data_IF_860531062870
#
_entry.id   IF_860531062870
#
_cell.length_a   1.000
_cell.length_b   1.000
_cell.length_c   1.000
_cell.angle_alpha   90.00
_cell.angle_beta   90.00
_cell.angle_gamma   90.00
#
_symmetry.space_group_name_H-M   'P 1'
#
loop_
_entity.id
_entity.type
_entity.pdbx_description
1 polymer ?
#
# COMPACT_ATOMS: atom_id res chain seq x y z
N UNK A 1 1.96 60.32 45.67
CA UNK A 1 3.23 59.40 44.76
C UNK A 1 3.42 58.69 45.39
N UNK A 2 3.22 58.38 46.97
CA UNK A 2 4.01 56.84 47.56
C UNK A 2 3.25 55.73 46.82
N UNK A 3 1.92 56.10 46.44
CA UNK A 3 0.82 54.60 46.39
C UNK A 3 1.22 54.09 45.14
N UNK A 4 2.10 55.31 44.00
CA UNK A 4 2.45 54.30 42.77
C UNK A 4 3.75 53.74 42.75
N UNK A 5 4.03 54.26 43.68
CA UNK A 5 5.51 53.52 44.12
C UNK A 5 5.61 52.01 44.32
N UNK A 6 4.99 51.59 45.91
CA UNK A 6 4.43 51.01 46.43
C UNK A 6 3.47 49.72 45.64
N UNK A 7 3.07 49.90 44.29
CA UNK A 7 2.11 49.05 43.61
C UNK A 7 3.52 48.68 42.42
N UNK A 8 4.77 49.16 41.90
CA UNK A 8 5.43 49.08 40.89
C UNK A 8 6.34 48.03 41.52
N UNK A 9 5.94 48.11 42.97
CA UNK A 9 7.77 47.39 44.07
C UNK A 9 7.01 45.96 44.09
N UNK A 10 5.53 45.78 44.45
CA UNK A 10 4.75 44.75 44.61
C UNK A 10 4.62 43.67 43.16
N UNK A 11 3.87 44.15 42.06
CA UNK A 11 4.37 43.67 40.83
C UNK A 11 5.62 43.05 40.53
N UNK A 12 6.71 43.63 41.12
CA UNK A 12 8.32 43.37 40.62
C UNK A 12 8.33 41.85 41.29
N UNK A 13 8.08 42.41 43.12
CA UNK A 13 7.91 41.06 44.11
C UNK A 13 6.84 39.87 43.53
N UNK A 14 6.04 40.19 42.84
CA UNK A 14 4.67 39.06 42.14
C UNK A 14 5.64 38.25 40.80
N UNK A 15 6.51 38.98 40.03
CA UNK A 15 7.10 39.12 39.24
C UNK A 15 8.21 37.31 39.38
N UNK A 16 9.26 38.26 40.79
CA UNK A 16 10.61 37.28 40.96
C UNK A 16 10.11 36.15 41.66
N UNK A 17 8.55 36.15 42.60
CA UNK A 17 8.11 34.68 42.98
C UNK A 17 7.94 34.01 42.22
N UNK A 18 7.19 34.08 40.96
CA UNK A 18 7.12 33.47 39.88
C UNK A 18 8.24 32.84 39.18
N UNK A 19 8.99 33.55 38.84
CA UNK A 19 10.69 33.43 38.27
C UNK A 19 11.32 32.13 39.40
N UNK A 20 11.38 32.13 40.84
CA UNK A 20 11.55 31.14 41.87
C UNK A 20 10.61 29.72 41.73
N UNK A 21 9.33 29.88 41.31
CA UNK A 21 8.17 28.65 41.61
C UNK A 21 8.77 27.79 40.67
N UNK A 22 9.63 26.38 41.35
CA UNK A 22 9.94 25.95 41.07
C UNK A 22 9.08 25.11 39.91
N UNK A 23 9.05 25.16 38.58
CA UNK A 23 7.95 24.88 37.64
C UNK A 23 7.81 23.20 37.70
N UNK A 24 6.53 22.94 38.46
CA UNK A 24 6.13 21.43 38.28
C UNK A 24 5.64 21.06 37.35
N UNK A 25 6.95 20.63 36.48
CA UNK A 25 6.95 19.69 35.31
C UNK A 25 5.73 18.78 35.45
N UNK A 26 4.57 18.37 35.15
CA UNK A 26 3.72 17.77 35.23
C UNK A 26 4.49 16.78 33.70
N UNK A 27 5.37 15.37 34.16
CA UNK A 27 5.59 14.30 33.27
C UNK A 27 4.34 13.71 32.90
N UNK A 28 3.54 14.45 32.15
CA UNK A 28 2.72 14.19 31.21
C UNK A 28 3.42 12.62 30.11
N UNK A 29 3.89 11.51 30.89
CA UNK A 29 4.36 10.22 30.16
C UNK A 29 3.15 9.93 29.20
N UNK A 30 3.06 10.53 27.90
CA UNK A 30 2.56 10.18 26.95
C UNK A 30 2.34 8.94 27.17
N UNK A 31 1.07 8.62 27.37
CA UNK A 31 0.36 6.82 27.50
C UNK A 31 0.83 6.31 26.22
N UNK A 32 2.20 4.81 26.42
CA UNK A 32 2.25 4.28 25.81
C UNK A 32 1.22 3.70 24.84
N UNK A 33 0.65 4.37 23.71
CA UNK A 33 -0.29 3.62 23.13
C UNK A 33 0.26 1.74 23.42
N UNK A 34 -1.19 1.56 23.25
CA UNK A 34 -0.65 0.24 24.14
C UNK A 34 -0.37 -1.06 22.86
N UNK A 35 1.15 -1.03 22.77
CA UNK A 35 1.35 -1.89 21.89
C UNK A 35 1.09 -3.22 22.04
N UNK A 36 0.27 -3.91 20.62
CA UNK A 36 -0.67 -5.17 20.76
C UNK A 36 0.47 -5.96 20.60
N UNK A 37 -0.19 -7.49 21.35
CA UNK A 37 0.94 -8.89 21.24
C UNK A 37 1.68 -9.55 20.03
N UNK A 38 2.57 -9.58 20.33
CA UNK A 38 3.12 -10.71 19.52
C UNK A 38 2.78 -11.75 19.26
N UNK A 39 2.50 -12.58 18.40
CA UNK A 39 2.01 -13.98 18.35
C UNK A 39 2.93 -14.07 17.29
N UNK A 40 3.70 -15.43 17.59
CA UNK A 40 4.81 -16.07 16.63
C UNK A 40 3.81 -17.57 15.72
N UNK A 41 4.41 -17.44 14.71
CA UNK A 41 3.92 -18.95 13.68
C UNK A 41 4.96 -19.39 13.17
N UNK A 42 5.28 -20.36 13.50
CA UNK A 42 6.76 -21.41 13.19
C UNK A 42 7.76 -21.49 14.48
N UNK A 43 8.87 -21.62 13.86
CA UNK A 43 9.94 -21.61 14.96
C UNK A 43 9.81 -22.83 16.02
N UNK A 44 10.84 -23.15 17.13
CA UNK A 44 11.18 -23.76 17.96
C UNK A 44 10.71 -23.52 19.38
N UNK A 45 10.21 -22.26 19.25
CA UNK A 45 9.54 -21.47 20.62
C UNK A 45 8.35 -21.89 20.95
N UNK A 46 8.53 -22.01 22.45
CA UNK A 46 6.94 -22.92 23.18
C UNK A 46 5.93 -21.96 22.94
N UNK A 47 5.09 -22.25 22.43
CA UNK A 47 3.79 -21.47 22.26
C UNK A 47 3.62 -20.90 21.55
N UNK A 48 4.31 -21.30 20.17
CA UNK A 48 4.20 -20.91 18.71
C UNK A 48 3.06 -21.65 18.07
N UNK A 49 2.70 -21.09 17.22
CA UNK A 49 1.37 -21.40 16.09
C UNK A 49 2.47 -22.15 15.16
N UNK A 50 1.55 -23.17 14.72
CA UNK A 50 1.83 -24.03 13.36
C UNK A 50 1.39 -23.57 12.31
N UNK A 51 0.48 -22.73 12.38
CA UNK A 51 -0.60 -21.79 11.16
C UNK A 51 -1.06 -20.57 10.95
N UNK A 52 -0.70 -19.79 10.45
CA UNK A 52 -0.73 -18.43 10.48
C UNK A 52 -2.35 -18.08 10.76
N UNK A 53 -2.96 -18.37 10.43
CA UNK A 53 -4.61 -18.34 10.51
C UNK A 53 -4.86 -18.47 11.87
N UNK A 54 -4.35 -19.71 12.44
CA UNK A 54 -4.66 -20.02 13.81
C UNK A 54 -3.90 -18.54 14.96
N UNK A 55 -2.71 -18.14 14.83
CA UNK A 55 -2.52 -16.75 15.21
C UNK A 55 -2.85 -15.61 14.79
N UNK A 56 -3.58 -15.34 13.64
CA UNK A 56 -4.69 -14.59 13.11
C UNK A 56 -6.17 -14.49 13.79
N UNK A 57 -6.57 -15.85 13.92
CA UNK A 57 -8.01 -16.14 14.92
C UNK A 57 -7.94 -15.44 16.27
N UNK A 58 -6.75 -15.97 16.92
CA UNK A 58 -6.53 -15.51 18.64
C UNK A 58 -5.67 -13.97 18.79
N UNK A 59 -5.18 -13.56 17.53
CA UNK A 59 -5.11 -11.73 17.57
C UNK A 59 -6.19 -10.73 18.20
N UNK A 60 -5.72 -9.50 18.56
CA UNK A 60 -6.51 -8.78 18.83
C UNK A 60 -6.29 -7.96 17.85
N UNK A 61 -7.36 -6.69 17.48
CA UNK A 61 -6.83 -5.66 16.88
C UNK A 61 -5.77 -4.59 17.50
N UNK A 62 -4.60 -3.93 16.52
CA UNK A 62 -3.40 -4.25 17.07
C UNK A 62 -2.17 -4.85 17.25
N UNK A 63 -2.43 -6.14 17.37
CA UNK A 63 -1.50 -7.22 17.72
C UNK A 63 -0.67 -7.11 16.23
N UNK A 64 0.90 -8.26 16.50
CA UNK A 64 1.29 -8.04 15.25
C UNK A 64 1.25 -9.65 15.07
N UNK A 65 1.10 -10.26 13.96
CA UNK A 65 1.53 -12.44 14.03
C UNK A 65 2.89 -11.86 13.20
N UNK A 66 3.88 -12.12 13.78
CA UNK A 66 5.19 -12.79 13.18
C UNK A 66 5.18 -14.15 12.45
N UNK A 67 6.24 -14.67 11.35
CA UNK A 67 6.00 -15.80 11.06
C UNK A 67 7.64 -15.90 10.68
N UNK A 68 8.27 -17.13 11.32
CA UNK A 68 9.68 -17.27 10.91
C UNK A 68 9.73 -18.20 9.95
N UNK A 69 10.70 -18.07 8.88
CA UNK A 69 10.90 -18.66 7.81
C UNK A 69 11.82 -19.81 7.31
N UNK A 70 12.16 -20.67 8.98
CA UNK A 70 12.36 -21.87 9.25
C UNK A 70 11.51 -22.94 9.44
N UNK A 71 9.57 -22.86 8.95
CA UNK A 71 8.86 -23.71 9.59
C UNK A 71 7.77 -23.42 8.12
N UNK A 72 8.69 -23.12 6.62
CA UNK A 72 8.05 -22.66 5.25
C UNK A 72 8.32 -23.81 4.36
N UNK A 73 7.48 -24.43 3.64
CA UNK A 73 6.35 -23.18 3.25
C UNK A 73 4.64 -22.86 4.41
N UNK A 74 4.00 -21.79 4.64
CA UNK A 74 3.04 -22.27 5.28
C UNK A 74 1.67 -22.37 3.92
N UNK A 75 0.87 -23.25 4.53
CA UNK A 75 0.42 -24.24 3.19
C UNK A 75 -1.21 -23.62 3.54
N UNK A 76 -1.87 -22.75 2.79
CA UNK A 76 -3.22 -22.52 2.93
C UNK A 76 -3.40 -21.12 2.72
N UNK A 77 -5.03 -20.57 2.02
CA UNK A 77 -5.16 -19.39 2.33
C UNK A 77 -5.42 -18.51 3.41
N UNK A 78 -5.27 -17.38 3.78
CA UNK A 78 -5.10 -16.50 4.83
C UNK A 78 -6.27 -15.49 4.60
N UNK A 79 -7.05 -15.43 6.00
CA UNK A 79 -7.90 -14.56 5.96
C UNK A 79 -7.62 -13.41 7.43
N UNK A 80 -7.63 -12.24 6.79
CA UNK A 80 -6.95 -11.19 7.89
C UNK A 80 -7.87 -10.63 8.32
N UNK A 81 -9.17 -10.89 9.15
CA UNK A 81 -10.28 -10.32 9.49
C UNK A 81 -10.18 -9.45 11.00
N UNK A 82 -8.80 -9.13 10.98
CA UNK A 82 -8.20 -7.90 12.09
C UNK A 82 -7.23 -7.10 11.93
N UNK A 83 -6.92 -6.21 12.72
CA UNK A 83 -6.63 -4.79 12.39
C UNK A 83 -5.04 -5.02 12.99
N UNK A 84 -4.15 -5.64 12.11
CA UNK A 84 -2.94 -6.22 12.69
C UNK A 84 -1.90 -5.54 11.79
N UNK A 85 -0.72 -6.31 12.16
CA UNK A 85 0.75 -6.35 11.35
C UNK A 85 0.99 -8.22 10.86
N UNK A 86 0.75 -8.50 9.63
CA UNK A 86 1.05 -9.74 9.69
C UNK A 86 2.53 -9.77 8.88
N UNK A 87 3.79 -10.67 9.57
CA UNK A 87 5.31 -10.18 9.53
C UNK A 87 5.75 -11.44 9.12
N UNK A 88 6.76 -11.33 7.45
CA UNK A 88 7.36 -12.79 7.69
C UNK A 88 8.94 -12.42 8.07
N UNK A 89 9.54 -13.24 8.67
CA UNK A 89 10.82 -12.87 8.99
C UNK A 89 11.60 -12.54 7.60
N UNK A 90 11.55 -13.06 6.24
CA UNK A 90 12.45 -12.60 5.21
C UNK A 90 11.63 -12.99 4.15
N UNK A 91 11.41 -11.93 3.09
CA UNK A 91 10.57 -12.19 2.02
C UNK A 91 11.72 -13.16 1.06
N UNK A 92 12.62 -14.16 0.87
CA UNK A 92 13.46 -14.42 0.13
C UNK A 92 13.15 -15.93 1.03
N UNK A 93 12.40 -16.22 1.97
CA UNK A 93 12.69 -17.75 2.70
C UNK A 93 11.09 -17.67 3.55
N UNK A 94 10.22 -16.65 3.70
CA UNK A 94 9.13 -16.69 4.56
C UNK A 94 8.09 -16.99 3.17
N UNK A 95 7.55 -18.59 2.98
CA UNK A 95 6.71 -18.73 1.81
C UNK A 95 5.06 -19.17 2.21
N UNK A 96 4.34 -18.40 1.68
CA UNK A 96 3.01 -18.70 1.86
C UNK A 96 2.73 -18.94 0.85
N UNK A 97 2.60 -20.41 0.26
CA UNK A 97 1.88 -21.37 -0.54
C UNK A 97 0.37 -21.91 -0.71
N UNK A 98 -0.31 -21.38 -1.71
CA UNK A 98 -1.59 -21.37 -1.87
C UNK A 98 -1.64 -22.78 -2.29
N UNK A 99 -3.04 -23.25 -1.57
CA UNK A 99 -3.21 -25.16 -2.23
C UNK A 99 -4.73 -24.92 -2.68
N UNK A 100 -4.63 -24.59 -4.20
CA UNK A 100 -5.68 -24.47 -4.66
C UNK A 100 -6.83 -23.09 -4.90
N UNK A 101 -6.90 -22.54 -3.70
CA UNK A 101 -7.45 -21.36 -3.74
C UNK A 101 -7.57 -19.96 -4.70
N UNK A 102 -8.94 -20.03 -4.78
CA UNK A 102 -8.70 -18.75 -5.75
C UNK A 102 -8.37 -17.89 -5.26
N UNK A 103 -8.07 -17.08 -4.08
CA UNK A 103 -7.51 -16.43 -3.42
C UNK A 103 -6.11 -16.58 -2.29
N UNK A 104 -5.11 -16.21 -2.34
CA UNK A 104 -4.28 -16.66 -1.08
C UNK A 104 -4.48 -15.79 0.35
N UNK A 105 -4.56 -14.30 0.07
CA UNK A 105 -4.76 -13.83 1.12
C UNK A 105 -5.55 -12.86 1.05
N UNK A 106 -6.86 -12.46 2.28
CA UNK A 106 -8.26 -11.96 1.81
C UNK A 106 -7.86 -10.86 2.81
N UNK A 107 -8.50 -9.36 2.76
CA UNK A 107 -8.43 -8.40 4.00
C UNK A 107 -9.74 -8.18 4.12
N UNK A 108 -10.20 -7.96 5.24
CA UNK A 108 -11.41 -7.53 5.36
C UNK A 108 -11.49 -6.58 6.40
N UNK A 109 -10.56 -6.50 7.12
CA UNK A 109 -10.08 -4.80 8.24
C UNK A 109 -9.24 -3.98 7.47
N UNK A 110 -9.71 -2.60 8.30
CA UNK A 110 -8.38 -1.69 8.26
C UNK A 110 -7.54 -1.56 8.69
N UNK A 111 -6.54 -0.90 8.62
CA UNK A 111 -5.15 -0.64 9.37
C UNK A 111 -4.21 -2.18 9.46
N UNK A 112 -4.36 -2.72 8.25
CA UNK A 112 -3.28 -3.98 8.34
C UNK A 112 -2.18 -3.49 7.44
N UNK A 113 -1.00 -4.62 7.76
CA UNK A 113 0.27 -4.46 7.07
C UNK A 113 0.68 -5.87 6.86
N UNK A 114 0.87 -6.32 5.59
CA UNK A 114 1.04 -7.26 5.13
C UNK A 114 2.84 -6.87 4.44
N UNK A 115 3.82 -7.60 5.18
CA UNK A 115 5.42 -7.90 4.80
C UNK A 115 6.15 -9.04 5.01
N UNK A 116 7.06 -8.82 4.23
CA UNK A 116 8.36 -9.96 4.15
C UNK A 116 8.00 -11.49 3.96
N UNK A 117 6.96 -11.24 2.66
CA UNK A 117 6.76 -13.02 2.44
C UNK A 117 7.42 -12.81 1.19
N UNK A 118 7.34 -14.42 0.76
CA UNK A 118 7.20 -14.52 -0.78
C UNK A 118 6.01 -15.31 -0.80
N UNK A 119 4.23 -14.95 -1.74
CA UNK A 119 3.65 -15.18 -2.27
C UNK A 119 3.38 -16.49 -3.82
N UNK A 120 3.35 -17.86 -3.33
CA UNK A 120 3.41 -18.57 -4.60
C UNK A 120 2.24 -19.32 -4.61
N UNK A 121 2.29 -19.77 -5.86
CA UNK A 121 1.03 -20.61 -6.70
C UNK A 121 -0.01 -20.22 -6.82
N UNK A 122 -0.24 -18.73 -6.94
CA UNK A 122 -1.79 -17.92 -6.89
C UNK A 122 -2.60 -18.61 -8.27
N UNK A 123 -3.38 -18.27 -8.08
CA UNK A 123 -4.57 -18.76 -9.01
C UNK A 123 -5.45 -17.69 -9.84
N UNK A 124 -6.43 -16.96 -8.90
CA UNK A 124 -7.34 -15.80 -9.23
C UNK A 124 -6.33 -14.52 -8.82
N UNK A 125 -6.31 -14.10 -7.16
CA UNK A 125 -5.84 -13.33 -6.83
C UNK A 125 -4.60 -13.62 -5.63
N UNK A 126 -3.41 -12.69 -5.58
CA UNK A 126 -2.23 -12.91 -4.51
C UNK A 126 -2.71 -12.49 -2.95
N UNK A 127 -3.71 -11.00 -3.39
CA UNK A 127 -3.97 -10.62 -2.22
C UNK A 127 -5.06 -9.40 -2.84
N UNK A 128 -6.37 -10.11 -1.72
CA UNK A 128 -7.47 -9.34 -2.27
C UNK A 128 -7.94 -8.52 -1.00
N UNK A 129 -8.75 -7.18 -1.06
CA UNK A 129 -8.60 -6.18 -0.43
C UNK A 129 -10.29 -5.50 -0.46
N UNK A 130 -10.90 -5.82 0.39
CA UNK A 130 -12.50 -6.45 0.31
C UNK A 130 -12.76 -4.72 0.52
N UNK A 131 -12.94 -3.65 0.31
CA UNK A 131 -13.37 -2.30 0.52
C UNK A 131 -13.19 -1.82 2.03
N UNK A 132 -11.53 -1.51 2.29
CA UNK A 132 -11.51 -1.43 3.55
C UNK A 132 -10.02 -0.51 3.58
N UNK A 133 -9.75 0.40 4.45
CA UNK A 133 -8.94 1.37 4.15
C UNK A 133 -7.46 0.99 5.08
N UNK A 134 -6.41 1.82 4.75
CA UNK A 134 -5.18 2.19 5.60
C UNK A 134 -4.54 0.52 5.59
N UNK A 135 -4.07 -0.05 4.23
CA UNK A 135 -3.44 -1.13 3.96
C UNK A 135 -1.96 -0.83 3.30
N UNK A 136 -1.35 -1.71 4.37
CA UNK A 136 0.50 -1.38 3.49
C UNK A 136 0.59 -2.86 3.26
N UNK A 137 1.53 -2.64 1.93
CA UNK A 137 1.79 -4.13 1.53
C UNK A 137 2.95 -3.87 0.86
N UNK A 138 4.18 -4.06 1.57
CA UNK A 138 5.39 -3.99 1.28
C UNK A 138 6.21 -5.08 1.48
N UNK A 139 7.94 -4.65 1.07
CA UNK A 139 8.85 -6.02 0.95
C UNK A 139 8.20 -7.40 0.99
N UNK A 140 7.23 -7.62 0.05
CA UNK A 140 7.40 -8.93 -0.44
C UNK A 140 7.25 -9.61 -1.98
N UNK A 141 7.45 -10.67 -2.49
CA UNK A 141 8.16 -11.11 -3.76
C UNK A 141 6.62 -11.82 -3.70
N UNK A 142 5.64 -11.34 -5.02
CA UNK A 142 4.63 -11.99 -5.40
C UNK A 142 4.66 -11.91 -7.19
N UNK A 143 4.49 -13.80 -6.95
CA UNK A 143 4.94 -14.30 -8.27
C UNK A 143 3.47 -15.49 -8.71
N UNK A 144 3.71 -15.07 -9.91
CA UNK A 144 2.85 -15.82 -10.55
C UNK A 144 2.84 -15.85 -11.87
N UNK A 145 2.41 -16.81 -12.48
CA UNK A 145 1.91 -16.89 -14.18
C UNK A 145 0.47 -16.56 -14.83
N UNK A 146 -0.30 -16.87 -13.73
CA UNK A 146 -2.03 -16.43 -14.41
C UNK A 146 -3.05 -15.74 -13.63
N UNK A 147 -2.77 -15.30 -12.68
CA UNK A 147 -3.07 -14.45 -11.85
C UNK A 147 -2.72 -12.58 -12.01
N UNK A 148 -3.61 -11.81 -11.38
CA UNK A 148 -4.21 -10.92 -11.02
C UNK A 148 -2.88 -10.63 -9.39
N UNK A 149 -1.99 -10.03 -9.29
CA UNK A 149 -1.07 -10.45 -7.90
C UNK A 149 -1.84 -9.76 -6.63
N UNK A 150 -2.25 -8.09 -7.04
CA UNK A 150 -3.06 -7.79 -5.78
C UNK A 150 -4.66 -7.02 -6.60
N UNK A 151 -5.69 -7.00 -6.30
CA UNK A 151 -6.72 -6.49 -5.98
C UNK A 151 -7.13 -5.52 -4.89
N UNK A 152 -7.39 -4.12 -5.10
CA UNK A 152 -8.22 -3.35 -3.83
C UNK A 152 -9.40 -2.43 -4.25
N UNK A 153 -10.55 -2.64 -3.33
CA UNK A 153 -11.63 -1.66 -3.49
C UNK A 153 -11.01 -0.91 -2.31
N UNK A 154 -9.93 -0.59 -1.61
CA UNK A 154 -10.27 0.17 -0.65
C UNK A 154 -9.40 1.47 -0.88
N UNK A 155 -9.59 2.63 -0.18
CA UNK A 155 -8.75 3.77 -0.45
C UNK A 155 -7.57 3.87 1.11
N UNK A 156 -6.24 4.58 0.98
CA UNK A 156 -5.03 4.73 1.78
C UNK A 156 -4.45 3.54 1.67
N UNK A 157 -4.18 3.05 0.55
CA UNK A 157 -3.18 1.68 -0.05
C UNK A 157 -1.88 2.19 -0.11
N UNK A 158 -0.90 1.52 0.37
CA UNK A 158 0.47 1.60 0.13
C UNK A 158 1.29 0.76 -0.49
N UNK A 159 1.28 0.54 -1.27
CA UNK A 159 2.52 -0.74 -2.28
C UNK A 159 3.47 -0.35 -2.51
N UNK A 160 4.55 -0.64 -1.79
CA UNK A 160 5.81 -0.59 -1.93
C UNK A 160 7.06 -1.18 -1.78
N UNK A 161 8.16 -1.24 -2.32
CA UNK A 161 9.60 -2.12 -2.02
C UNK A 161 9.25 -3.96 -2.01
N UNK A 162 8.12 -3.95 -2.99
CA UNK A 162 7.73 -5.37 -3.55
C UNK A 162 8.25 -5.54 -4.89
N UNK A 163 8.41 -7.11 -5.36
CA UNK A 163 9.29 -7.56 -6.38
C UNK A 163 7.62 -8.51 -6.96
N UNK A 164 7.30 -8.22 -8.27
CA UNK A 164 6.40 -8.34 -8.73
C UNK A 164 6.78 -9.44 -10.16
N UNK A 165 5.94 -10.64 -10.48
CA UNK A 165 6.46 -11.15 -11.55
C UNK A 165 5.11 -11.52 -11.84
N UNK A 166 4.41 -11.21 -13.49
CA UNK A 166 3.18 -11.69 -14.06
C UNK A 166 3.01 -11.95 -15.05
N UNK A 167 3.07 -13.01 -15.62
CA UNK A 167 3.82 -13.63 -17.20
C UNK A 167 2.12 -13.17 -17.83
N UNK A 168 1.03 -13.59 -17.57
CA UNK A 168 -0.19 -13.21 -18.24
C UNK A 168 -1.55 -12.36 -17.97
N UNK A 169 -1.14 -11.76 -16.52
CA UNK A 169 -2.54 -10.62 -16.17
C UNK A 169 -1.67 -9.58 -15.63
N UNK A 170 -2.77 -8.69 -15.26
CA UNK A 170 -2.49 -7.37 -14.88
C UNK A 170 -2.05 -7.50 -13.29
N UNK A 171 -1.04 -7.10 -13.09
CA UNK A 171 -0.18 -6.93 -11.85
C UNK A 171 -1.02 -6.41 -10.61
N UNK A 172 -1.43 -5.10 -10.16
CA UNK A 172 -2.31 -4.61 -9.47
C UNK A 172 -3.40 -3.61 -10.45
N UNK A 173 -4.63 -4.39 -9.56
CA UNK A 173 -5.91 -3.70 -9.69
C UNK A 173 -6.52 -3.11 -8.71
N UNK A 174 -6.91 -1.65 -8.81
CA UNK A 174 -7.71 -0.84 -7.80
C UNK A 174 -8.86 -0.21 -8.27
N UNK A 175 -10.04 -0.28 -7.82
CA UNK A 175 -10.71 -0.06 -7.70
C UNK A 175 -11.83 0.47 -6.83
N UNK A 176 -12.43 2.25 -7.18
CA UNK A 176 -12.64 2.96 -6.45
C UNK A 176 -11.87 3.83 -5.37
N UNK A 177 -10.45 3.66 -5.59
CA UNK A 177 -9.45 3.33 -4.04
C UNK A 177 -9.29 5.24 -4.15
N UNK A 178 -9.17 6.00 -3.40
CA UNK A 178 -8.88 7.33 -2.89
C UNK A 178 -7.31 7.02 -2.58
N UNK A 179 -6.58 7.94 -2.33
CA UNK A 179 -5.41 8.05 -1.99
C UNK A 179 -4.37 7.14 -1.96
N UNK A 180 -3.94 6.45 -3.21
CA UNK A 180 -3.23 5.07 -3.27
C UNK A 180 -1.85 5.48 -3.89
N UNK A 181 -0.96 5.09 -3.17
CA UNK A 181 0.52 5.00 -3.49
C UNK A 181 1.23 4.10 -3.73
N UNK A 182 1.63 3.83 -5.29
CA UNK A 182 2.71 2.62 -5.60
C UNK A 182 4.41 3.08 -5.90
N UNK A 183 4.89 2.91 -5.14
CA UNK A 183 5.98 3.37 -4.52
C UNK A 183 7.73 2.13 -4.71
N UNK A 184 8.70 2.27 -4.70
CA UNK A 184 9.62 1.41 -4.62
C UNK A 184 9.57 0.41 -5.09
N UNK A 185 9.02 -0.42 -6.16
CA UNK A 185 8.21 -1.70 -6.27
C UNK A 185 9.07 -1.82 -7.83
N UNK A 186 9.49 -3.26 -7.64
CA UNK A 186 10.04 -3.87 -9.08
C UNK A 186 9.25 -4.87 -9.55
N UNK A 187 8.80 -4.41 -11.06
CA UNK A 187 7.94 -5.11 -11.43
C UNK A 187 9.00 -5.60 -12.87
N UNK A 188 8.81 -7.33 -12.80
CA UNK A 188 9.52 -7.80 -14.32
C UNK A 188 8.83 -9.08 -14.76
N UNK A 189 8.67 -8.70 -15.48
CA UNK A 189 8.00 -10.05 -16.59
C UNK A 189 6.65 -9.58 -16.86
N UNK A 190 6.35 -8.52 -16.31
CA UNK A 190 4.88 -8.01 -16.32
C UNK A 190 4.08 -7.70 -17.53
N UNK A 191 3.05 -8.27 -17.88
CA UNK A 191 2.08 -8.33 -19.25
C UNK A 191 1.66 -7.01 -19.42
N UNK A 192 0.87 -6.70 -18.09
CA UNK A 192 0.01 -5.38 -17.68
C UNK A 192 0.43 -5.20 -16.17
N UNK A 193 0.54 -3.99 -16.02
CA UNK A 193 0.99 -3.25 -14.84
C UNK A 193 -0.40 -3.06 -13.71
N UNK A 194 -0.48 -1.90 -14.28
CA UNK A 194 -2.00 -1.20 -13.29
C UNK A 194 -2.74 -1.60 -14.54
N UNK A 195 -4.19 -2.06 -13.49
CA UNK A 195 -5.46 -1.56 -13.68
C UNK A 195 -5.62 -0.36 -12.63
N UNK A 196 -6.60 0.86 -12.85
CA UNK A 196 -6.42 1.84 -12.09
C UNK A 196 -8.03 2.31 -12.59
N UNK A 197 -8.96 2.05 -11.86
CA UNK A 197 -10.75 2.57 -12.12
C UNK A 197 -11.03 3.09 -11.00
N UNK A 198 -11.60 4.71 -10.95
CA UNK A 198 -12.26 5.04 -10.27
C UNK A 198 -11.44 5.63 -9.06
N UNK A 199 -9.71 6.15 -9.24
CA UNK A 199 -8.62 5.89 -8.52
C UNK A 199 -7.73 7.40 -8.70
N UNK A 200 -8.50 8.38 -8.34
CA UNK A 200 -8.11 9.70 -8.78
C UNK A 200 -6.99 9.57 -7.62
N UNK A 201 -6.26 11.23 -8.41
CA UNK A 201 -4.92 11.22 -7.19
C UNK A 201 -3.90 9.90 -6.86
N UNK A 202 -4.07 8.92 -7.74
CA UNK A 202 -2.67 7.35 -7.51
C UNK A 202 -1.76 8.35 -7.46
N UNK A 203 -0.37 8.05 -7.26
CA UNK A 203 1.12 8.55 -7.12
C UNK A 203 1.68 6.75 -7.24
N UNK A 204 1.89 6.62 -8.79
CA UNK A 204 2.99 6.03 -8.99
C UNK A 204 4.44 6.26 -9.03
N UNK A 205 4.99 6.29 -8.16
CA UNK A 205 6.76 6.74 -8.22
C UNK A 205 8.02 6.00 -7.94
N UNK A 206 9.24 6.26 -8.47
CA UNK A 206 10.31 5.53 -8.01
C UNK A 206 9.73 3.45 -7.93
N UNK A 207 9.08 3.32 -9.29
CA UNK A 207 9.43 2.07 -9.55
C UNK A 207 9.98 1.74 -10.65
N UNK A 208 10.59 0.64 -10.88
CA UNK A 208 11.65 -0.37 -11.75
C UNK A 208 10.62 -0.74 -12.60
N UNK A 209 10.08 -1.20 -13.85
CA UNK A 209 9.14 -1.54 -14.71
C UNK A 209 10.40 -2.49 -15.52
N UNK A 210 10.61 -3.53 -15.81
CA UNK A 210 12.05 -4.53 -16.88
C UNK A 210 11.15 -5.15 -17.11
N UNK A 211 10.88 -5.44 -18.30
CA UNK A 211 10.32 -5.75 -18.92
C UNK A 211 8.61 -5.94 -18.94
N UNK A 212 7.61 -5.47 -19.97
CA UNK A 212 6.36 -5.29 -19.63
C UNK A 212 5.76 -4.78 -21.53
N UNK A 213 5.18 -6.08 -21.78
CA UNK A 213 4.84 -5.77 -22.96
C UNK A 213 3.41 -4.64 -23.95
N UNK A 214 3.12 -3.91 -22.50
CA UNK A 214 2.00 -3.60 -22.81
C UNK A 214 0.63 -3.20 -21.86
N UNK A 215 -0.40 -3.30 -21.43
CA UNK A 215 -0.63 -1.39 -21.74
C UNK A 215 -0.65 -1.38 -19.73
N UNK A 216 -0.64 0.34 -19.93
CA UNK A 216 -1.53 0.45 -18.07
C UNK A 216 -2.46 1.11 -18.28
N UNK A 217 -3.82 0.49 -18.06
CA UNK A 217 -4.95 0.95 -18.19
C UNK A 217 -6.04 1.34 -16.83
N UNK A 218 -6.64 2.83 -17.67
CA UNK A 218 -7.22 3.72 -16.91
C UNK A 218 -8.53 3.28 -17.26
N UNK A 219 -9.59 3.10 -15.99
CA UNK A 219 -10.74 2.98 -16.58
C UNK A 219 -11.44 4.21 -15.73
N UNK A 220 -12.58 4.90 -16.16
CA UNK A 220 -13.13 5.96 -15.87
C UNK A 220 -14.48 6.18 -16.48
N UNK A 221 -15.23 6.40 -15.29
CA UNK A 221 -16.81 6.75 -14.92
C UNK A 221 -17.04 7.72 -16.19
N UNK A 222 -16.48 8.69 -16.68
CA UNK A 222 -16.19 9.80 -17.48
C UNK A 222 -15.31 10.58 -18.27
N UNK A 223 -15.39 10.44 -20.00
CA UNK A 223 -14.50 11.76 -20.21
C UNK A 223 -13.92 12.73 -19.18
N UNK A 224 -15.29 13.47 -18.76
CA UNK A 224 -14.92 14.92 -17.92
C UNK A 224 -13.97 14.34 -16.76
N UNK A 225 -14.17 13.00 -16.24
CA UNK A 225 -13.09 12.55 -14.98
C UNK A 225 -11.69 12.46 -15.88
N UNK A 226 -11.49 11.64 -17.20
CA UNK A 226 -10.57 11.59 -17.88
C UNK A 226 -9.47 13.34 -18.45
N UNK A 227 -10.50 14.17 -18.42
CA UNK A 227 -10.19 15.15 -18.86
C UNK A 227 -9.92 16.67 -17.38
N UNK A 228 -10.40 15.50 -16.60
CA UNK A 228 -10.06 16.86 -15.14
C UNK A 228 -8.72 16.59 -14.83
N UNK A 229 -8.26 17.80 -14.54
CA UNK A 229 -7.18 18.12 -13.91
C UNK A 229 -6.97 17.65 -12.56
N UNK A 230 -8.12 18.06 -11.28
CA UNK A 230 -8.04 17.22 -10.52
C UNK A 230 -8.48 16.10 -10.31
N UNK A 231 -8.06 14.93 -11.80
CA UNK A 231 -8.21 13.40 -11.33
C UNK A 231 -7.17 12.61 -11.87
N UNK A 232 -5.93 13.48 -11.97
CA UNK A 232 -4.99 13.06 -12.64
C UNK A 232 -4.17 11.84 -11.87
N UNK A 233 -3.77 11.10 -12.56
CA UNK A 233 -2.55 9.73 -11.96
C UNK A 233 -0.92 10.34 -12.09
N UNK A 234 -0.29 10.28 -11.14
CA UNK A 234 0.97 10.67 -11.34
C UNK A 234 2.19 9.77 -11.16
N UNK A 235 3.07 10.19 -12.20
CA UNK A 235 4.05 9.15 -12.49
C UNK A 235 5.46 10.10 -12.27
N UNK A 236 6.14 9.75 -11.85
CA UNK A 236 7.25 10.29 -11.60
C UNK A 236 8.39 9.95 -11.39
N UNK A 237 9.91 9.88 -11.49
CA UNK A 237 11.32 9.38 -10.96
C UNK A 237 11.11 7.74 -11.22
N UNK A 238 10.24 7.06 -11.63
CA UNK A 238 10.49 5.58 -12.02
C UNK A 238 11.51 5.06 -12.87
N UNK A 239 11.72 3.77 -13.16
CA UNK A 239 12.53 3.27 -14.29
C UNK A 239 14.31 3.88 -13.99
N UNK A 240 13.97 3.21 -12.71
CA UNK A 240 15.44 3.50 -11.83
C UNK A 240 16.60 2.46 -12.77
N UNK A 241 17.78 2.19 -12.74
CA UNK A 241 18.68 1.92 -13.30
C UNK A 241 18.54 1.71 -14.72
N UNK A 242 17.41 2.16 -15.59
CA UNK A 242 17.53 2.79 -17.00
C UNK A 242 17.32 3.85 -16.96
N UNK A 243 18.60 5.25 -16.81
CA UNK A 243 17.88 6.54 -16.44
C UNK A 243 17.79 7.20 -18.20
N UNK A 244 16.54 8.33 -17.67
CA UNK A 244 16.15 8.92 -18.97
C UNK A 244 16.54 10.16 -18.84
N UNK A 245 16.66 11.45 -20.03
CA UNK A 245 16.43 12.63 -19.92
C UNK A 245 15.28 13.12 -20.11
N UNK A 246 14.75 12.41 -21.00
CA UNK A 246 13.14 12.98 -21.50
C UNK A 246 12.07 12.07 -20.78
N UNK A 247 11.32 12.77 -20.75
CA UNK A 247 9.81 12.16 -20.14
C UNK A 247 10.07 10.89 -20.97
N UNK A 248 9.61 9.79 -19.96
CA UNK A 248 9.32 8.53 -20.85
C UNK A 248 7.65 8.27 -20.87
N UNK A 249 7.16 8.21 -22.42
CA UNK A 249 5.52 7.85 -22.50
C UNK A 249 5.47 6.39 -22.34
N UNK A 250 4.42 6.35 -21.59
CA UNK A 250 3.37 5.03 -21.31
C UNK A 250 2.62 5.00 -22.08
N UNK A 251 2.42 3.74 -22.52
CA UNK A 251 1.03 3.23 -23.27
C UNK A 251 0.12 2.56 -22.65
N UNK A 252 -0.77 3.28 -22.94
CA UNK A 252 -1.84 3.45 -21.88
C UNK A 252 -3.43 3.09 -22.61
N UNK A 253 -4.23 2.78 -22.26
CA UNK A 253 -5.65 2.58 -22.63
C UNK A 253 -6.55 3.37 -21.99
N UNK A 254 -7.40 4.84 -22.23
CA UNK A 254 -9.06 4.67 -21.42
C UNK A 254 -9.53 4.24 -21.77
N UNK A 255 -10.46 3.38 -20.54
CA UNK A 255 -11.84 2.75 -20.75
C UNK A 255 -12.83 3.89 -20.47
N UNK A 256 -14.07 3.93 -21.14
CA UNK A 256 -15.14 5.05 -20.86
C UNK A 256 -16.43 4.16 -21.04
N UNK A 257 -17.22 3.83 -20.02
CA UNK A 257 -18.40 3.71 -19.89
C UNK A 257 -20.05 4.44 -20.16
N UNK A 258 -20.60 4.46 -21.08
CA UNK A 258 -21.94 4.93 -20.65
C UNK A 258 -22.68 3.83 -21.20
N UNK A 259 -24.43 4.25 -20.84
CA UNK A 259 -25.89 3.38 -20.79
C UNK A 259 -25.96 4.16 -22.04
N UNK A 260 -26.57 3.20 -23.38
CA UNK A 260 -26.81 3.50 -24.00
C UNK A 260 -28.93 3.22 -23.31
N UNK A 261 -29.58 4.25 -23.16
CA UNK A 261 -31.35 4.17 -22.94
C UNK A 261 -31.93 4.26 -24.39
N UNK A 262 -32.38 3.21 -24.91
CA UNK A 262 -33.47 2.64 -25.38
C UNK A 262 -34.27 2.51 -24.85
N UNK A 263 -36.13 2.76 -25.22
CA UNK A 263 -37.18 2.70 -24.93
C UNK A 263 -37.51 0.90 -23.59
N UNK A 264 -36.26 0.14 -23.57
CA UNK A 264 -36.75 -0.91 -23.04
C UNK A 264 -35.46 -1.76 -22.56
N UNK A 265 -34.80 -1.39 -22.73
CA UNK A 265 -33.13 -1.85 -21.95
C UNK A 265 -32.12 -0.56 -22.16
N UNK A 266 -31.61 -0.45 -20.54
CA UNK A 266 -30.32 0.02 -20.46
C UNK A 266 -29.39 -1.24 -21.03
N UNK A 267 -28.51 -0.75 -21.69
CA UNK A 267 -27.35 -1.94 -22.71
C UNK A 267 -26.33 -0.51 -22.45
N UNK A 268 -24.59 -1.55 -21.46
CA UNK A 268 -23.42 -0.48 -21.26
C UNK A 268 -22.79 -0.73 -22.34
N UNK A 269 -22.51 0.85 -22.83
CA UNK A 269 -21.49 0.20 -23.46
C UNK A 269 -19.81 0.92 -23.34
N UNK A 270 -18.42 0.03 -23.65
CA UNK A 270 -18.06 0.43 -23.71
C UNK A 270 -16.91 0.93 -24.49
N UNK A 271 -15.99 2.14 -24.64
CA UNK A 271 -15.13 2.49 -25.52
C UNK A 271 -13.59 2.58 -24.73
N UNK A 272 -12.86 1.98 -25.49
CA UNK A 272 -11.40 1.74 -24.97
C UNK A 272 -10.68 2.71 -26.05
N UNK A 273 -10.13 3.86 -25.79
CA UNK A 273 -9.30 5.02 -26.15
C UNK A 273 -7.87 4.48 -26.12
N UNK A 274 -6.81 4.08 -27.23
CA UNK A 274 -5.21 4.16 -27.00
C UNK A 274 -5.16 5.59 -26.26
N UNK A 275 -4.46 5.71 -25.24
CA UNK A 275 -3.92 6.96 -24.65
C UNK A 275 -2.48 6.74 -24.43
N UNK A 276 -1.73 7.79 -23.61
CA UNK A 276 -0.33 8.01 -23.38
C UNK A 276 -0.17 8.83 -22.21
N UNK A 277 -0.08 8.20 -21.27
CA UNK A 277 0.69 8.81 -19.94
C UNK A 277 1.81 9.46 -20.05
N UNK A 278 2.26 9.89 -19.13
CA UNK A 278 4.22 9.77 -19.18
C UNK A 278 4.36 10.19 -17.79
N UNK A 279 5.51 9.49 -17.76
CA UNK A 279 6.55 9.87 -16.38
C UNK A 279 7.44 11.02 -16.87
N UNK A 280 7.12 12.54 -16.73
CA UNK A 280 7.63 13.38 -16.96
C UNK A 280 8.93 13.83 -16.20
N UNK A 281 9.48 13.33 -15.57
CA UNK A 281 11.00 12.97 -14.66
C UNK A 281 11.12 11.66 -14.03
N UNK A 282 11.66 10.98 -15.03
CA UNK A 282 12.00 9.92 -15.10
C UNK A 282 13.06 9.61 -13.87
N UNK A 283 13.51 8.88 -13.66
CA UNK A 283 14.68 8.77 -12.83
C UNK A 283 15.98 8.85 -13.45
N UNK A 284 16.65 10.15 -12.95
CA UNK A 284 18.47 10.12 -13.63
C UNK A 284 19.50 9.81 -12.61
N UNK A 285 20.68 9.59 -13.32
CA UNK A 285 21.68 9.27 -12.22
C UNK A 285 22.18 10.24 -11.86
N UNK A 286 23.22 10.45 -10.62
CA UNK A 286 22.93 9.46 -9.80
C UNK A 286 21.55 9.34 -9.11
N UNK A 287 21.22 7.85 -8.40
CA UNK A 287 19.68 8.58 -8.69
C UNK A 287 19.42 8.83 -7.26
N UNK A 288 18.67 9.62 -6.60
CA UNK A 288 18.03 10.58 -5.35
C UNK A 288 16.89 9.67 -5.15
N UNK A 289 17.40 9.15 -5.10
CA UNK A 289 16.55 7.73 -4.38
C UNK A 289 16.76 6.81 -3.29
N UNK A 290 16.19 7.03 -1.93
CA UNK A 290 16.97 6.26 -0.90
C UNK A 290 16.56 4.52 -1.13
N UNK A 291 17.95 4.57 -0.85
CA UNK A 291 18.27 2.71 -0.31
C UNK A 291 18.52 2.35 -2.43
N UNK A 292 18.39 3.02 -3.14
CA UNK A 292 19.28 2.44 -4.39
C UNK A 292 20.26 3.40 -5.00
N UNK A 293 21.48 2.33 -4.76
CA UNK A 293 22.66 2.52 -4.89
C UNK A 293 23.23 1.92 -6.23
#
# INVERSE_FOLDING_TARGET
MLLRKGLAVGIILLLVAIAYAPAIAQNTEKQSESRGAWLYVGGSGPGNYTRIQDAINNASDGDTVFVYDDSSPYIGNIIVNKSINLIGENCYSTIIYNNNQSILIEIFNDNVTITGFTLQNLHRYGIYIHFVDNIVISHNRIIDDHSILIQSHGSNIKIFSNEFTSLYDTALVIWDGDNVEIFRNNFTECSDLFWLSFTPYARVYENNFLSYKGAYMLWDASLSDVLSPSKKIWFYHNYWFRPRLLPKPIISSVIIWFSLISNFLEMPVYLIIPWILFDWHPAQEPYDISGIS
#
